data_IF_485349523099
#
_entry.id   IF_485349523099
#
_cell.length_a   1.000
_cell.length_b   1.000
_cell.length_c   1.000
_cell.angle_alpha   90.00
_cell.angle_beta   90.00
_cell.angle_gamma   90.00
#
_symmetry.space_group_name_H-M   'P 1'
#
loop_
_entity.id
_entity.type
_entity.pdbx_description
1 polymer ?
#
# COMPACT_ATOMS: atom_id res chain seq x y z
N UNK A 1 -27.25 2.61 0.42
CA UNK A 1 -28.04 2.27 1.36
C UNK A 1 -27.44 1.86 2.60
N UNK A 2 -27.69 1.77 3.80
CA UNK A 2 -26.57 1.59 4.93
C UNK A 2 -26.03 0.50 4.94
N UNK A 3 -26.09 -0.80 4.49
CA UNK A 3 -25.67 -2.21 3.96
C UNK A 3 -24.13 -1.54 3.51
N UNK A 4 -24.09 -0.38 2.63
CA UNK A 4 -23.20 -0.58 1.60
C UNK A 4 -22.08 0.76 2.26
N UNK A 5 -22.68 1.41 3.19
CA UNK A 5 -21.95 2.15 3.72
C UNK A 5 -21.20 1.70 4.83
N UNK A 6 -21.84 0.65 5.00
CA UNK A 6 -21.01 -0.24 6.64
C UNK A 6 -20.28 -1.12 5.48
N UNK A 7 -19.72 -1.49 4.42
CA UNK A 7 -19.21 -1.67 3.95
C UNK A 7 -18.45 -1.24 3.34
N UNK A 8 -18.54 0.04 2.84
CA UNK A 8 -17.30 0.88 2.49
C UNK A 8 -16.65 1.26 3.71
N UNK A 9 -17.08 1.46 4.62
CA UNK A 9 -16.19 1.88 5.91
C UNK A 9 -15.27 0.59 6.39
N UNK A 10 -15.75 -0.96 6.50
CA UNK A 10 -15.27 -1.91 6.56
C UNK A 10 -13.95 -2.09 6.11
N UNK A 11 -14.35 -1.96 4.52
CA UNK A 11 -13.16 -1.87 3.08
C UNK A 11 -11.99 -1.09 3.18
N UNK A 12 -12.21 0.51 3.55
CA UNK A 12 -11.47 1.13 3.95
C UNK A 12 -10.12 0.76 5.04
N UNK A 13 -10.91 0.03 6.29
CA UNK A 13 -10.17 -0.40 6.86
C UNK A 13 -9.31 -1.44 6.70
N UNK A 14 -9.85 -2.40 6.22
CA UNK A 14 -9.37 -3.63 5.31
C UNK A 14 -7.81 -2.95 4.66
N UNK A 15 -8.19 -2.13 3.83
CA UNK A 15 -7.36 -1.46 2.53
C UNK A 15 -6.08 -0.52 3.50
N UNK A 16 -6.86 -0.28 4.62
CA UNK A 16 -5.80 0.85 5.34
C UNK A 16 -4.88 -0.51 5.69
N UNK A 17 -4.96 -1.48 6.54
CA UNK A 17 -4.13 -2.77 7.03
C UNK A 17 -3.12 -3.07 5.38
N UNK A 18 -3.96 -3.55 4.40
CA UNK A 18 -3.48 -3.98 3.68
C UNK A 18 -2.12 -3.00 3.14
N UNK A 19 -2.41 -1.73 2.96
CA UNK A 19 -1.23 -0.67 2.21
C UNK A 19 -0.05 -0.49 3.41
N UNK A 20 -0.23 -0.37 4.83
CA UNK A 20 0.42 -0.31 5.94
C UNK A 20 1.91 -1.33 6.00
N UNK A 21 2.98 -0.58 5.53
CA UNK A 21 4.30 -0.87 5.38
C UNK A 21 4.65 -1.71 4.27
N UNK A 22 3.59 -1.17 2.79
CA UNK A 22 3.78 -1.50 1.73
C UNK A 22 4.73 -0.81 1.48
N UNK A 23 5.57 -0.89 -0.12
CA UNK A 23 6.32 0.34 -0.40
C UNK A 23 5.29 0.78 -1.79
N UNK A 24 5.69 1.80 -2.48
CA UNK A 24 4.68 2.53 -3.16
C UNK A 24 4.47 1.69 -4.62
N UNK A 25 5.48 0.77 -5.09
CA UNK A 25 5.47 -0.17 -6.48
C UNK A 25 4.24 -0.82 -5.84
N UNK A 26 3.88 -1.76 -4.43
CA UNK A 26 3.14 -2.12 -4.08
C UNK A 26 1.58 -1.92 -4.01
N UNK A 27 1.55 -0.91 -3.02
CA UNK A 27 0.32 0.13 -3.30
C UNK A 27 -0.07 0.19 -4.44
N UNK A 28 0.73 0.79 -5.82
CA UNK A 28 0.29 1.44 -6.83
C UNK A 28 -0.15 -0.20 -7.85
N UNK A 29 0.57 -0.93 -7.63
CA UNK A 29 0.19 -2.30 -8.24
C UNK A 29 -1.43 -2.80 -7.87
N UNK A 30 -1.75 -2.89 -6.25
CA UNK A 30 -2.56 -2.93 -5.69
C UNK A 30 -4.18 -2.29 -6.31
N UNK A 31 -3.56 -0.81 -6.59
CA UNK A 31 -4.55 -0.17 -7.30
C UNK A 31 -4.88 -0.73 -8.22
N UNK A 32 -3.79 -0.89 -9.61
CA UNK A 32 -4.33 -1.82 -10.80
C UNK A 32 -4.91 -2.90 -10.97
N UNK A 33 -4.93 -3.53 -9.85
CA UNK A 33 -5.54 -5.35 -9.72
C UNK A 33 -6.92 -4.82 -9.10
N UNK A 34 -7.11 -4.02 -8.49
CA UNK A 34 -8.45 -3.72 -8.03
C UNK A 34 -9.23 -2.81 -9.02
N UNK A 35 -8.67 -2.11 -9.55
CA UNK A 35 -9.36 -1.57 -10.98
C UNK A 35 -9.56 -2.49 -11.80
N UNK A 36 -9.05 -3.34 -12.31
CA UNK A 36 -8.65 -4.67 -13.07
C UNK A 36 -10.51 -5.54 -12.64
N UNK A 37 -10.10 -5.69 -11.27
CA UNK A 37 -11.42 -6.55 -10.36
C UNK A 37 -12.50 -5.85 -11.14
N UNK A 38 -12.87 -4.42 -10.33
CA UNK A 38 -13.80 -3.96 -10.55
C UNK A 38 -14.35 -3.65 -12.10
N UNK A 39 -13.36 -3.50 -12.94
CA UNK A 39 -14.14 -3.92 -14.57
C UNK A 39 -14.13 -4.80 -14.71
N UNK A 40 -13.78 -5.67 -14.27
CA UNK A 40 -14.51 -7.09 -14.72
C UNK A 40 -15.75 -7.49 -14.09
N UNK A 41 -16.31 -6.87 -13.21
CA UNK A 41 -17.43 -6.74 -12.43
C UNK A 41 -18.34 -5.63 -12.96
N UNK A 42 -17.55 -4.77 -13.68
CA UNK A 42 -18.75 -4.37 -13.93
C UNK A 42 -19.45 -4.41 -15.26
N UNK A 43 -18.68 -4.92 -16.19
CA UNK A 43 -19.18 -5.99 -17.10
C UNK A 43 -19.54 -7.15 -16.93
N UNK A 44 -19.63 -8.01 -16.10
CA UNK A 44 -20.16 -9.36 -16.29
C UNK A 44 -21.04 -8.91 -14.77
N UNK A 45 -22.45 -9.17 -15.30
CA UNK A 45 -23.65 -9.47 -14.35
C UNK A 45 -23.87 -10.49 -13.28
N UNK A 46 -23.28 -11.36 -14.75
CA UNK A 46 -23.81 -12.46 -13.65
C UNK A 46 -22.67 -12.70 -12.45
N UNK A 47 -21.54 -12.84 -12.20
CA UNK A 47 -20.37 -12.72 -11.43
C UNK A 47 -20.70 -11.89 -10.42
N UNK A 48 -21.17 -10.59 -10.37
CA UNK A 48 -21.09 -9.45 -9.87
C UNK A 48 -22.40 -9.78 -8.70
N UNK A 49 -23.03 -10.30 -9.34
CA UNK A 49 -24.89 -10.89 -8.35
C UNK A 49 -23.97 -11.40 -7.66
N UNK A 50 -23.17 -12.75 -7.94
CA UNK A 50 -22.72 -13.94 -7.51
C UNK A 50 -22.19 -13.63 -6.19
N UNK A 51 -21.58 -12.44 -6.46
CA UNK A 51 -20.45 -11.99 -5.45
C UNK A 51 -21.12 -11.62 -4.32
N UNK A 52 -21.61 -10.49 -4.58
CA UNK A 52 -22.67 -9.72 -4.13
C UNK A 52 -23.81 -10.30 -2.94
N UNK A 53 -24.09 -11.90 -3.60
CA UNK A 53 -25.46 -12.90 -2.75
C UNK A 53 -24.98 -13.31 -1.60
N UNK A 54 -25.65 -12.24 -0.62
CA UNK A 54 -25.86 -13.33 0.45
C UNK A 54 -26.02 -14.57 0.82
N UNK A 55 -26.79 -15.20 0.08
CA UNK A 55 -27.37 -16.48 0.56
C UNK A 55 -25.80 -17.43 0.08
N UNK A 56 -24.90 -16.69 -0.69
CA UNK A 56 -24.08 -17.99 -1.26
C UNK A 56 -22.77 -17.89 0.07
N UNK A 57 -21.98 -19.47 0.27
CA UNK A 57 -21.30 -19.56 1.54
C UNK A 57 -20.13 -18.81 1.05
N UNK A 58 -19.27 -18.38 2.00
CA UNK A 58 -18.06 -17.77 1.79
C UNK A 58 -17.29 -18.36 1.47
N UNK A 59 -16.91 -19.58 1.48
CA UNK A 59 -15.80 -20.56 1.11
C UNK A 59 -16.00 -20.69 -0.41
N UNK A 60 -17.52 -20.73 -0.92
CA UNK A 60 -17.81 -21.04 -2.48
C UNK A 60 -17.57 -19.50 -3.42
N UNK A 61 -17.53 -18.34 -2.63
CA UNK A 61 -17.48 -17.31 -3.05
C UNK A 61 -16.14 -17.36 -3.29
N UNK A 62 -14.68 -17.51 -1.34
CA UNK A 62 -13.69 -17.37 -2.11
C UNK A 62 -13.21 -18.27 -3.18
N UNK A 63 -13.62 -19.90 -3.54
CA UNK A 63 -13.14 -20.22 -4.20
C UNK A 63 -13.50 -19.75 -5.90
N UNK A 64 -14.37 -19.26 -6.04
CA UNK A 64 -15.02 -18.42 -7.35
C UNK A 64 -13.76 -17.26 -7.33
N UNK A 65 -13.71 -16.79 -6.56
CA UNK A 65 -12.76 -15.57 -6.93
C UNK A 65 -11.46 -16.01 -7.02
N UNK A 66 -11.00 -16.94 -6.26
CA UNK A 66 -9.64 -17.39 -6.45
C UNK A 66 -9.76 -18.05 -7.80
N UNK A 67 -10.78 -18.75 -8.89
CA UNK A 67 -10.67 -19.37 -9.61
C UNK A 67 -10.42 -18.02 -10.68
N UNK A 68 -11.70 -17.19 -10.76
CA UNK A 68 -11.43 -16.10 -11.56
C UNK A 68 -10.14 -15.15 -12.00
N UNK A 69 -9.70 -15.13 -10.50
CA UNK A 69 -8.54 -13.49 -10.40
C UNK A 69 -7.30 -14.53 -9.55
N UNK A 70 -6.56 -15.59 -9.63
CA UNK A 70 -5.90 -15.64 -8.84
C UNK A 70 -4.44 -15.90 -9.29
N UNK A 71 -4.60 -15.88 -10.99
CA UNK A 71 -3.58 -15.89 -11.48
C UNK A 71 -3.09 -14.09 -12.10
N UNK A 72 -4.50 -13.37 -11.96
CA UNK A 72 -4.36 -12.26 -12.66
C UNK A 72 -4.59 -11.30 -11.51
N UNK A 73 -4.24 -11.62 -10.93
CA UNK A 73 -3.88 -10.48 -9.51
C UNK A 73 -2.85 -11.12 -8.28
N UNK A 74 -2.35 -10.32 -7.51
CA UNK A 74 -1.62 -10.44 -6.57
C UNK A 74 -2.44 -11.16 -5.02
N UNK A 75 -2.10 -12.14 -4.04
CA UNK A 75 -2.38 -12.22 -3.18
C UNK A 75 -2.84 -11.08 -2.36
N UNK A 76 -2.53 -9.91 -2.06
CA UNK A 76 -3.42 -8.95 -1.47
C UNK A 76 -4.67 -8.19 -1.82
N UNK A 77 -4.63 -8.15 -3.10
CA UNK A 77 -5.76 -8.13 -3.95
C UNK A 77 -6.96 -8.65 -4.08
N UNK A 78 -6.61 -10.45 -4.16
CA UNK A 78 -7.30 -11.60 -3.72
C UNK A 78 -7.86 -11.77 -2.63
N UNK A 79 -7.11 -11.29 -1.62
CA UNK A 79 -7.63 -11.09 -0.46
C UNK A 79 -8.57 -10.53 0.23
N UNK A 80 -8.22 -9.21 -0.38
CA UNK A 80 -9.44 -8.07 -0.02
C UNK A 80 -10.67 -7.89 -0.47
N UNK A 81 -10.46 -8.63 -2.53
CA UNK A 81 -11.99 -9.10 -2.75
C UNK A 81 -12.65 -9.87 -2.48
N UNK A 82 -11.89 -11.24 -1.75
CA UNK A 82 -12.57 -11.80 -1.23
C UNK A 82 -13.69 -11.53 0.26
N UNK A 83 -12.86 -10.70 1.07
CA UNK A 83 -13.16 -9.74 2.07
C UNK A 83 -14.61 -9.22 1.90
N UNK A 84 -14.28 -8.06 0.88
CA UNK A 84 -15.30 -7.61 0.49
C UNK A 84 -16.49 -8.40 -0.13
N UNK A 85 -16.11 -8.95 -0.75
CA UNK A 85 -17.39 -9.99 -1.37
C UNK A 85 -18.65 -10.38 -0.09
N UNK A 86 -17.51 -10.86 1.24
CA UNK A 86 -18.34 -11.27 2.15
C UNK A 86 -19.02 -9.86 3.17
N UNK A 87 -19.02 -9.53 2.90
CA UNK A 87 -19.61 -8.17 3.35
C UNK A 87 -20.92 -7.80 2.60
N UNK A 88 -21.73 -6.89 3.28
CA UNK A 88 -23.26 -6.94 2.55
C UNK A 88 -23.22 -5.61 1.42
N UNK A 89 -23.92 -5.63 0.71
CA UNK A 89 -24.40 -4.81 -0.40
C UNK A 89 -25.77 -4.47 -0.75
N UNK A 90 -26.00 -3.24 -0.25
CA UNK A 90 -27.06 -2.75 -1.00
C UNK A 90 -27.77 -3.14 -2.29
N UNK A 91 -26.73 -2.96 -3.48
CA UNK A 91 -26.80 -3.60 -4.98
C UNK A 91 -25.78 -3.71 -4.88
N UNK A 92 -25.89 -4.96 -6.42
CA UNK A 92 -24.32 -5.39 -6.64
C UNK A 92 -23.25 -4.07 -7.09
N UNK A 93 -24.06 -3.20 -7.76
CA UNK A 93 -22.97 -2.18 -8.59
C UNK A 93 -22.08 -1.28 -7.05
N UNK A 94 -22.69 -2.01 -5.89
CA UNK A 94 -22.17 -1.07 -4.99
C UNK A 94 -20.57 -1.39 -4.67
N UNK A 95 -19.85 -2.97 -4.72
CA UNK A 95 -19.34 -3.82 -4.64
C UNK A 95 -18.25 -3.21 -5.88
N UNK A 96 -18.61 -2.77 -7.26
CA UNK A 96 -17.81 -1.79 -7.81
C UNK A 96 -17.42 -1.03 -7.50
N UNK A 97 -18.38 -0.04 -7.24
CA UNK A 97 -18.06 1.48 -6.80
C UNK A 97 -17.02 1.34 -5.79
N UNK A 98 -16.93 0.16 -4.74
CA UNK A 98 -16.19 0.29 -3.50
C UNK A 98 -14.96 0.11 -4.09
N UNK A 99 -14.85 -0.88 -4.32
CA UNK A 99 -13.47 -1.49 -5.32
C UNK A 99 -12.50 -0.58 -6.45
N UNK A 100 -13.75 0.34 -7.07
CA UNK A 100 -12.75 1.71 -7.60
C UNK A 100 -12.65 2.57 -6.89
N UNK A 101 -13.05 2.88 -5.49
CA UNK A 101 -12.69 4.32 -4.50
C UNK A 101 -11.38 3.43 -3.54
N UNK A 102 -11.51 2.20 -3.50
CA UNK A 102 -10.29 1.77 -2.78
C UNK A 102 -8.68 1.58 -3.80
N UNK A 103 -9.20 1.46 -5.15
CA UNK A 103 -7.83 1.34 -6.11
C UNK A 103 -7.79 3.09 -6.40
N UNK A 104 -8.31 3.78 -5.82
CA UNK A 104 -7.72 5.02 -5.77
C UNK A 104 -7.28 5.48 -4.72
N UNK A 105 -8.03 5.05 -3.67
CA UNK A 105 -6.96 5.11 -1.91
C UNK A 105 -6.05 4.67 -2.07
N UNK A 106 -5.81 3.68 -2.96
CA UNK A 106 -4.54 2.65 -2.99
C UNK A 106 -3.54 3.79 -3.71
N UNK A 107 -3.72 4.06 -4.49
CA UNK A 107 -3.03 4.78 -5.66
C UNK A 107 -2.37 6.39 -5.21
N UNK A 108 -3.16 7.01 -3.95
CA UNK A 108 -2.97 8.25 -3.28
C UNK A 108 -1.80 7.64 -2.11
N UNK A 109 -1.90 6.74 -1.49
CA UNK A 109 -1.06 5.97 -0.49
C UNK A 109 0.22 5.26 -1.29
N UNK A 110 0.10 5.38 -2.45
CA UNK A 110 1.42 5.45 -3.11
C UNK A 110 2.07 6.48 -3.80
N UNK A 111 1.31 7.43 -4.10
CA UNK A 111 2.01 9.04 -3.63
C UNK A 111 2.89 9.63 -2.44
N UNK A 112 1.90 9.13 -1.52
CA UNK A 112 2.23 9.65 0.03
C UNK A 112 3.67 8.87 0.23
N UNK A 113 3.67 8.01 -0.08
CA UNK A 113 4.60 6.29 0.33
C UNK A 113 6.34 7.01 -0.32
N UNK A 114 5.84 7.22 -1.94
CA UNK A 114 6.99 8.03 -2.72
C UNK A 114 7.45 9.04 -2.31
N UNK A 115 6.59 10.28 -1.80
CA UNK A 115 7.31 11.23 -1.10
C UNK A 115 7.40 11.33 -0.20
N UNK A 116 7.23 10.52 0.61
CA UNK A 116 7.74 10.12 2.05
C UNK A 116 9.07 9.89 1.63
N UNK A 117 9.53 8.75 0.84
CA UNK A 117 10.87 8.30 0.28
C UNK A 117 11.51 9.73 -0.27
N UNK A 118 11.15 10.36 -0.82
CA UNK A 118 11.72 11.45 -1.49
C UNK A 118 11.73 12.38 -0.38
N UNK A 119 11.42 12.75 0.81
CA UNK A 119 11.48 13.82 1.45
C UNK A 119 13.10 13.12 2.49
N UNK A 120 12.73 11.75 2.85
CA UNK A 120 14.10 11.11 3.55
C UNK A 120 14.88 11.09 2.97
N UNK A 121 14.61 11.15 1.63
CA UNK A 121 16.28 11.15 0.87
C UNK A 121 16.97 12.45 1.05
N UNK A 122 15.74 13.65 0.82
CA UNK A 122 16.09 14.53 0.88
C UNK A 122 17.08 15.65 2.32
N UNK A 123 16.47 14.81 3.36
CA UNK A 123 17.08 14.80 4.88
C UNK A 123 18.59 14.22 4.87
N UNK A 124 18.50 12.83 4.32
CA UNK A 124 19.94 12.86 4.40
C UNK A 124 21.23 13.50 3.51
N UNK A 125 20.48 14.29 2.44
CA UNK A 125 21.61 14.57 1.42
C UNK A 125 21.82 15.97 1.97
N UNK A 126 20.84 16.38 2.78
CA UNK A 126 21.42 17.60 3.55
C UNK A 126 22.09 17.31 4.80
N UNK A 127 21.81 16.90 5.71
CA UNK A 127 22.70 16.30 6.48
C UNK A 127 23.97 15.82 6.10
N UNK A 128 24.00 15.01 5.17
CA UNK A 128 25.48 15.11 4.45
C UNK A 128 26.25 16.10 3.68
N UNK A 129 25.31 16.79 3.69
CA UNK A 129 26.04 18.26 2.99
C UNK A 129 26.13 19.49 4.17
N UNK A 130 25.75 19.42 5.22
CA UNK A 130 26.29 19.81 6.08
C UNK A 130 27.38 19.24 7.04
N UNK A 131 27.51 18.28 7.25
CA UNK A 131 28.88 17.54 7.63
C UNK A 131 30.13 17.96 7.00
N UNK A 132 29.77 17.74 5.60
CA UNK A 132 30.78 18.06 4.78
C UNK A 132 30.97 19.60 4.69
N UNK A 133 30.62 20.39 4.58
CA UNK A 133 30.60 21.82 5.01
C UNK A 133 31.02 22.65 6.72
N UNK A 134 31.00 21.32 7.42
CA UNK A 134 31.92 22.03 8.55
C UNK A 134 33.33 22.19 9.32
N UNK A 135 33.74 23.05 9.67
CA UNK A 135 35.37 23.10 9.47
C UNK A 135 35.56 22.10 10.80
N UNK A 136 34.55 22.05 11.81
CA UNK A 136 35.57 21.28 12.91
C UNK A 136 34.87 19.42 12.63
N UNK A 137 34.21 19.11 12.05
CA UNK A 137 33.76 18.12 11.23
C UNK A 137 34.97 17.37 10.00
N UNK A 138 35.51 18.54 9.20
CA UNK A 138 36.64 18.48 8.25
C UNK A 138 38.04 17.81 8.77
N UNK A 139 38.32 18.86 9.80
CA UNK A 139 39.54 19.04 10.70
C UNK A 139 39.52 17.33 11.60
N UNK A 140 38.45 16.88 11.96
CA UNK A 140 38.28 15.61 12.61
C UNK A 140 38.26 14.21 11.59
N UNK A 141 37.83 14.68 10.70
CA UNK A 141 38.15 14.02 9.64
C UNK A 141 39.26 13.71 9.01
N UNK A 142 40.41 14.33 9.03
CA UNK A 142 41.90 14.74 8.93
C UNK A 142 42.58 13.64 9.81
N UNK A 143 42.23 13.99 11.20
CA UNK A 143 42.64 13.14 12.38
C UNK A 143 42.87 11.74 12.36
N UNK A 144 43.69 11.34 13.32
CA UNK A 144 43.49 10.01 13.94
C UNK A 144 42.19 9.50 14.61
N UNK A 145 41.25 10.59 15.32
CA UNK A 145 39.84 10.75 15.60
C UNK A 145 39.19 10.60 14.25
N UNK A 146 39.59 10.03 13.25
CA UNK A 146 38.73 9.53 12.06
C UNK A 146 37.45 8.68 12.01
N UNK A 147 38.18 7.64 12.33
CA UNK A 147 37.06 6.70 12.38
C UNK A 147 36.28 6.50 13.70
N UNK A 148 36.04 7.37 14.77
CA UNK A 148 35.06 7.50 15.58
C UNK A 148 34.05 8.57 14.97
N UNK A 149 34.47 9.77 13.88
CA UNK A 149 33.92 10.79 13.49
C UNK A 149 33.00 10.08 12.48
N UNK A 150 33.84 9.24 11.57
CA UNK A 150 33.22 8.43 10.36
C UNK A 150 32.32 7.47 11.01
N UNK A 151 32.47 7.04 12.00
CA UNK A 151 31.16 5.71 12.83
C UNK A 151 30.09 7.12 12.91
N UNK A 152 30.10 8.08 13.53
CA UNK A 152 28.99 8.84 14.15
C UNK A 152 28.01 9.67 12.71
N UNK A 153 29.11 9.48 11.59
CA UNK A 153 28.01 10.34 10.68
C UNK A 153 27.50 9.24 9.59
N UNK A 154 27.70 7.76 10.09
CA UNK A 154 27.33 6.68 9.22
C UNK A 154 26.48 6.42 10.21
N UNK A 155 26.46 6.24 11.58
CA UNK A 155 24.95 5.96 12.30
C UNK A 155 23.91 7.28 12.42
N UNK A 156 24.27 8.49 12.08
CA UNK A 156 23.19 9.37 11.68
C UNK A 156 22.94 9.26 9.71
N UNK A 157 23.38 8.52 9.59
CA UNK A 157 23.07 8.53 7.63
C UNK A 157 22.13 7.32 8.06
N UNK A 158 22.61 6.01 9.08
CA UNK A 158 22.12 4.91 8.93
C UNK A 158 20.49 5.42 9.67
N UNK A 159 20.17 5.74 10.87
CA UNK A 159 19.33 6.31 11.44
C UNK A 159 18.55 7.58 10.51
N UNK A 160 18.68 8.32 9.38
CA UNK A 160 17.64 8.57 8.58
C UNK A 160 17.46 7.87 7.24
N UNK A 161 18.22 6.71 7.05
CA UNK A 161 18.02 5.61 6.49
C UNK A 161 16.85 4.59 6.67
N UNK A 162 16.71 4.27 8.09
CA UNK A 162 16.00 3.55 8.75
C UNK A 162 14.56 3.44 8.21
N UNK A 163 14.19 4.78 8.44
CA UNK A 163 12.18 4.94 7.99
C UNK A 163 12.88 4.98 6.59
N UNK A 164 13.52 4.65 5.76
CA UNK A 164 13.50 4.26 4.59
C UNK A 164 13.22 2.99 3.84
N UNK A 165 14.05 2.14 4.63
CA UNK A 165 14.54 0.75 4.85
C UNK A 165 13.00 0.06 5.35
N UNK A 166 12.35 0.59 6.20
CA UNK A 166 10.72 -0.38 6.92
C UNK A 166 9.91 0.06 5.74
N UNK A 167 10.04 1.60 4.82
CA UNK A 167 9.25 1.83 3.61
C UNK A 167 9.43 0.93 2.63
N UNK A 168 10.50 0.14 2.33
CA UNK A 168 10.62 -0.66 1.21
C UNK A 168 10.61 -2.60 1.71
N UNK A 169 10.89 -2.37 2.30
CA UNK A 169 10.71 -3.86 3.15
C UNK A 169 9.10 -4.52 3.28
#
# INVERSE_FOLDING_TARGET
>A
GGSSRKSLVASRVSLDAAVKGADANSASALSSELFFVADVLSTNIAVRRALTDPSRDGKAKAAFISELFGKKVGGVALGLVTELSSLRWSAPKDLVLVLEQLAIEAEASAANIAGELDRVEDEIFTAAAAFASSTDLRKALTSDATNAKATLVADILKGASGSTVKLVS
#
